data_IF_241510070973
#
_entry.id   IF_241510070973
#
_cell.length_a   1.000
_cell.length_b   1.000
_cell.length_c   1.000
_cell.angle_alpha   90.00
_cell.angle_beta   90.00
_cell.angle_gamma   90.00
#
_symmetry.space_group_name_H-M   'P 1'
#
loop_
_entity.id
_entity.type
_entity.pdbx_description
1 polymer ?
#
# COMPACT_ATOMS: atom_id res chain seq x y z
N UNK A 1 -16.16 8.82 11.36
CA UNK A 1 -15.32 9.60 11.61
C UNK A 1 -15.10 10.62 10.16
N UNK A 2 -14.89 9.93 8.75
CA UNK A 2 -15.13 10.60 7.74
C UNK A 2 -16.15 11.83 7.99
N UNK A 3 -17.36 11.78 8.66
CA UNK A 3 -19.15 12.50 8.55
C UNK A 3 -18.84 13.68 9.52
N UNK A 4 -17.43 13.66 10.61
CA UNK A 4 -17.47 14.58 11.81
C UNK A 4 -15.92 15.49 11.45
N UNK A 5 -15.22 15.44 10.53
CA UNK A 5 -13.98 15.51 10.31
C UNK A 5 -14.25 16.22 9.32
N UNK A 6 -13.22 17.31 9.22
CA UNK A 6 -12.68 18.40 7.99
C UNK A 6 -11.42 18.11 7.18
N UNK A 7 -10.61 17.21 8.28
CA UNK A 7 -9.32 16.58 7.39
C UNK A 7 -9.69 14.78 6.59
N UNK A 8 -8.64 14.88 6.25
CA UNK A 8 -8.73 13.38 4.92
C UNK A 8 -8.87 12.86 5.84
N UNK A 9 -9.51 11.51 5.27
CA UNK A 9 -9.39 9.99 6.28
C UNK A 9 -9.23 9.27 5.06
N UNK A 10 -8.85 8.17 5.48
CA UNK A 10 -8.09 6.89 4.39
C UNK A 10 -8.53 5.78 5.39
N UNK A 11 -9.48 5.21 4.48
CA UNK A 11 -10.18 3.52 5.06
C UNK A 11 -9.34 2.46 4.31
N UNK A 12 -8.73 1.44 5.09
CA UNK A 12 -7.87 0.47 5.02
C UNK A 12 -8.64 -0.01 5.23
N UNK A 13 -9.51 -1.28 4.35
CA UNK A 13 -10.58 -2.59 4.31
C UNK A 13 -9.67 -3.73 5.15
N UNK A 14 -10.18 -4.31 6.39
CA UNK A 14 -9.62 -5.12 6.64
C UNK A 14 -10.13 -6.83 6.52
N UNK A 15 -9.02 -7.85 6.49
CA UNK A 15 -9.49 -8.91 5.58
C UNK A 15 -10.40 -9.57 6.84
N UNK A 16 -11.69 -9.95 6.26
CA UNK A 16 -12.56 -10.53 7.39
C UNK A 16 -12.74 -12.05 7.21
N UNK A 17 -13.28 -12.87 7.97
CA UNK A 17 -13.08 -14.51 8.07
C UNK A 17 -13.96 -14.75 6.82
N UNK A 18 -15.11 -14.16 6.42
CA UNK A 18 -15.79 -14.24 5.55
C UNK A 18 -15.84 -13.35 4.54
N UNK A 19 -15.95 -14.09 3.30
CA UNK A 19 -15.94 -12.92 2.08
C UNK A 19 -14.59 -12.13 1.15
N UNK A 20 -13.71 -12.54 1.88
CA UNK A 20 -12.59 -12.30 1.96
C UNK A 20 -11.83 -10.27 1.86
N UNK A 21 -13.18 -10.05 2.86
CA UNK A 21 -12.76 -8.39 2.97
C UNK A 21 -13.09 -7.58 2.00
N UNK A 22 -14.35 -8.05 1.13
CA UNK A 22 -14.82 -7.79 0.24
C UNK A 22 -16.09 -6.68 1.12
N UNK A 23 -16.50 -7.11 2.28
CA UNK A 23 -17.59 -6.59 2.99
C UNK A 23 -17.12 -5.48 3.23
N UNK A 24 -15.54 -5.76 4.19
CA UNK A 24 -15.04 -4.84 4.60
C UNK A 24 -14.79 -3.34 3.66
N UNK A 25 -14.44 -3.83 1.95
CA UNK A 25 -14.48 -3.18 1.31
C UNK A 25 -15.58 -2.25 1.18
N UNK A 26 -16.68 -2.70 0.27
CA UNK A 26 -17.82 -2.32 0.26
C UNK A 26 -18.42 -1.15 1.25
N UNK A 27 -18.37 -1.84 2.50
CA UNK A 27 -18.48 -1.01 3.63
C UNK A 27 -18.06 0.42 3.91
N UNK A 28 -16.63 0.61 3.18
CA UNK A 28 -15.58 1.81 3.48
C UNK A 28 -15.76 2.65 1.89
N UNK A 29 -16.17 1.77 1.03
CA UNK A 29 -15.98 2.56 -0.38
C UNK A 29 -16.90 3.42 -0.73
N UNK A 30 -18.29 2.70 -0.65
CA UNK A 30 -19.53 3.36 -0.61
C UNK A 30 -20.26 4.25 0.03
N UNK A 31 -19.36 5.62 0.24
CA UNK A 31 -19.76 6.53 0.82
C UNK A 31 -20.82 7.42 -0.05
N UNK A 32 -21.86 7.77 0.65
CA UNK A 32 -22.30 9.02 -0.40
C UNK A 32 -21.91 10.49 -0.35
N UNK A 33 -22.37 11.07 -1.73
CA UNK A 33 -21.58 12.06 -1.95
C UNK A 33 -21.72 13.38 -1.23
N UNK A 34 -20.84 14.10 -0.79
CA UNK A 34 -20.13 14.97 0.44
C UNK A 34 -19.34 14.64 1.68
N UNK A 35 -18.91 13.26 1.43
CA UNK A 35 -18.70 12.56 2.63
C UNK A 35 -17.23 11.75 2.37
N UNK A 36 -16.41 11.99 1.69
CA UNK A 36 -14.92 11.11 0.59
C UNK A 36 -14.58 10.40 1.85
N UNK A 37 -13.75 9.15 1.30
CA UNK A 37 -12.70 8.62 2.09
C UNK A 37 -11.91 7.94 0.85
N UNK A 38 -10.65 8.01 1.50
CA UNK A 38 -9.63 7.37 0.63
C UNK A 38 -9.56 5.88 1.10
N UNK A 39 -10.12 5.21 -0.15
CA UNK A 39 -10.08 3.97 0.50
C UNK A 39 -8.97 2.88 -0.65
N UNK A 40 -7.68 2.32 0.25
CA UNK A 40 -6.75 1.42 -0.13
C UNK A 40 -7.21 -0.41 -0.11
N UNK A 41 -6.25 -0.40 -0.95
CA UNK A 41 -6.47 -2.18 -1.22
C UNK A 41 -6.95 -3.06 0.75
N UNK A 42 -7.54 -4.54 0.02
CA UNK A 42 -7.96 -4.69 1.50
C UNK A 42 -6.59 -5.82 1.72
N UNK A 43 -6.66 -5.35 3.34
CA UNK A 43 -5.22 -5.46 4.25
C UNK A 43 -4.27 -4.64 4.06
N UNK A 44 -3.89 -3.67 3.17
CA UNK A 44 -3.05 -2.96 2.75
C UNK A 44 -2.22 -1.22 3.34
N UNK A 45 -2.19 -1.63 4.67
CA UNK A 45 -2.09 -0.41 5.80
C UNK A 45 -0.65 -0.26 5.21
N UNK A 46 0.36 -0.50 4.40
CA UNK A 46 0.99 0.23 4.32
C UNK A 46 1.08 0.86 3.04
N UNK A 47 0.04 0.90 2.02
CA UNK A 47 -0.52 1.84 0.93
C UNK A 47 -1.04 2.68 1.97
N UNK A 48 -2.03 2.74 3.01
CA UNK A 48 -2.85 3.69 3.56
C UNK A 48 -1.74 4.52 4.44
N UNK A 49 -0.02 4.33 5.15
CA UNK A 49 0.51 5.12 5.61
C UNK A 49 1.61 5.75 4.22
N UNK A 50 1.66 5.22 3.47
CA UNK A 50 2.22 5.81 1.87
C UNK A 50 1.11 7.07 1.57
N UNK A 51 0.30 6.47 1.61
CA UNK A 51 -0.97 7.67 0.86
C UNK A 51 -0.79 8.97 2.04
N UNK A 52 -0.74 8.51 3.15
CA UNK A 52 -1.07 9.31 4.38
C UNK A 52 0.22 10.32 4.58
N UNK A 53 1.31 9.93 4.00
CA UNK A 53 2.72 10.61 3.86
C UNK A 53 2.93 11.28 2.60
N UNK A 54 2.44 11.04 1.37
CA UNK A 54 2.17 11.59 0.50
C UNK A 54 1.09 13.01 0.35
N UNK A 55 -0.02 12.52 0.93
CA UNK A 55 -0.49 13.92 1.42
C UNK A 55 0.16 15.23 2.25
N UNK A 56 0.60 14.34 3.59
CA UNK A 56 1.75 15.83 3.90
C UNK A 56 2.45 15.82 3.74
N UNK A 57 3.18 15.48 2.61
CA UNK A 57 4.44 15.55 1.41
C UNK A 57 3.81 16.96 0.93
N UNK A 58 2.61 16.95 0.33
CA UNK A 58 2.42 18.42 -0.33
C UNK A 58 2.48 19.46 0.30
N UNK A 59 2.65 19.74 1.95
CA UNK A 59 2.82 20.64 2.63
C UNK A 59 4.60 20.80 3.54
N UNK A 60 4.73 19.21 3.53
CA UNK A 60 6.09 18.93 4.33
C UNK A 60 7.47 18.54 3.26
N UNK A 61 8.20 19.53 2.90
CA UNK A 61 9.14 19.00 1.73
C UNK A 61 9.97 17.65 2.02
N UNK A 62 10.01 17.60 3.88
CA UNK A 62 11.06 16.57 3.93
C UNK A 62 10.54 15.08 3.99
N UNK A 63 8.81 15.17 3.82
CA UNK A 63 8.07 13.90 4.02
C UNK A 63 8.89 13.73 2.28
N UNK A 64 8.21 14.84 1.64
CA UNK A 64 8.32 14.48 0.16
C UNK A 64 9.68 13.95 0.07
N UNK A 65 10.29 14.03 0.01
CA UNK A 65 11.90 13.60 -0.31
C UNK A 65 11.67 12.32 0.18
N UNK A 66 11.46 11.83 1.77
CA UNK A 66 11.55 10.67 2.29
C UNK A 66 10.79 9.93 1.20
N UNK A 67 9.58 10.29 1.04
CA UNK A 67 8.64 9.67 -0.27
C UNK A 67 9.36 9.11 -1.91
N UNK A 68 9.83 9.73 -1.93
CA UNK A 68 11.29 9.91 -3.53
C UNK A 68 11.77 8.81 -3.05
N UNK A 69 12.78 8.92 -1.90
CA UNK A 69 14.15 8.10 -1.76
C UNK A 69 13.68 6.85 -1.50
N UNK A 70 11.98 6.75 -1.00
CA UNK A 70 11.68 5.24 -0.54
C UNK A 70 10.74 4.79 -1.90
N UNK A 71 10.64 6.01 -3.26
CA UNK A 71 10.59 4.77 -4.40
C UNK A 71 11.62 4.75 -5.15
N UNK A 72 12.76 5.42 -5.14
CA UNK A 72 13.62 5.18 -5.51
C UNK A 72 14.52 3.54 -5.23
N UNK A 73 14.37 3.80 -3.61
CA UNK A 73 14.97 2.47 -2.98
C UNK A 73 13.71 1.22 -3.63
N UNK A 74 12.30 1.11 -3.48
CA UNK A 74 11.81 0.24 -4.10
C UNK A 74 12.18 0.03 -5.43
N UNK A 75 11.89 0.67 -6.73
CA UNK A 75 12.77 0.65 -7.61
C UNK A 75 13.94 -0.02 -7.79
N UNK A 76 15.13 0.36 -6.75
CA UNK A 76 16.56 -0.83 -6.99
C UNK A 76 16.10 -1.77 -6.87
N UNK A 77 15.40 -2.05 -5.64
CA UNK A 77 15.42 -3.50 -5.00
C UNK A 77 14.38 -4.46 -6.66
N UNK A 78 13.30 -3.43 -7.08
CA UNK A 78 12.67 -4.39 -8.03
C UNK A 78 13.65 -5.12 -9.36
N UNK A 79 14.48 -3.90 -10.00
CA UNK A 79 15.57 -4.30 -10.84
C UNK A 79 16.50 -5.01 -10.34
N UNK A 80 17.06 -5.05 -9.36
CA UNK A 80 17.65 -6.41 -8.09
C UNK A 80 17.55 -7.46 -8.32
N UNK A 81 16.33 -7.67 -7.96
CA UNK A 81 15.30 -9.15 -8.57
C UNK A 81 14.96 -9.21 -9.52
N UNK A 82 14.51 -8.38 -10.46
CA UNK A 82 14.54 -8.69 -11.60
C UNK A 82 15.91 -9.65 -12.78
N UNK A 83 16.91 -8.97 -12.60
CA UNK A 83 18.22 -9.38 -12.47
C UNK A 83 18.90 -10.43 -12.28
N UNK A 84 18.13 -11.02 -10.85
CA UNK A 84 18.71 -12.06 -10.44
C UNK A 84 17.77 -13.19 -10.77
N UNK A 85 16.54 -12.86 -11.65
CA UNK A 85 15.45 -14.15 -11.49
C UNK A 85 15.68 -14.68 -12.97
N UNK A 86 16.53 -13.49 -14.09
CA UNK A 86 16.84 -13.72 -15.27
C UNK A 86 18.06 -14.64 -15.49
N UNK A 87 18.98 -14.16 -14.55
CA UNK A 87 20.13 -14.68 -14.27
C UNK A 87 20.17 -16.14 -13.48
N UNK A 88 19.58 -16.97 -12.76
CA UNK A 88 19.19 -18.09 -11.96
C UNK A 88 18.11 -18.92 -12.54
N UNK A 89 17.31 -18.02 -13.48
CA UNK A 89 15.75 -18.73 -13.63
C UNK A 89 14.33 -19.08 -12.79
N UNK A 90 13.74 -18.93 -13.43
CA UNK A 90 12.60 -18.39 -12.10
C UNK A 90 12.56 -19.98 -11.57
N UNK A 91 12.93 -21.03 -12.01
CA UNK A 91 12.64 -22.50 -10.72
C UNK A 91 14.03 -22.07 -9.66
N UNK A 92 15.10 -21.91 -9.87
CA UNK A 92 15.66 -21.43 -9.11
C UNK A 92 14.94 -20.41 -7.94
N UNK A 93 14.94 -19.45 -8.53
CA UNK A 93 14.54 -17.90 -7.86
C UNK A 93 13.34 -18.39 -6.61
N UNK A 94 12.11 -19.40 -7.07
CA UNK A 94 11.09 -19.94 -6.74
C UNK A 94 11.94 -20.48 -5.20
N UNK A 95 13.00 -21.27 -5.68
CA UNK A 95 13.40 -22.46 -4.67
C UNK A 95 14.08 -21.09 -3.90
N UNK A 96 14.60 -20.53 -3.59
CA UNK A 96 15.69 -19.74 -2.69
C UNK A 96 14.99 -18.69 -2.15
N UNK A 97 13.79 -17.89 -2.66
CA UNK A 97 13.02 -17.16 -1.73
C UNK A 97 11.99 -18.22 -0.73
N UNK A 98 11.85 -19.41 -1.17
CA UNK A 98 11.21 -20.03 -0.28
C UNK A 98 11.43 -20.68 0.91
N UNK A 99 13.11 -20.54 1.13
CA UNK A 99 14.01 -21.01 2.23
C UNK A 99 14.16 -19.45 2.91
N UNK A 100 14.22 -18.20 2.24
CA UNK A 100 14.63 -17.35 3.08
C UNK A 100 13.08 -16.22 3.77
N UNK A 101 11.64 -17.02 3.62
CA UNK A 101 10.14 -16.83 3.66
C UNK A 101 10.39 -17.77 5.15
N UNK A 102 10.83 -19.11 5.76
CA UNK A 102 10.79 -19.68 6.65
C UNK A 102 11.76 -19.22 7.88
#
# INVERSE_FOLDING_TARGET
>A
MASVTSVPVIGCPVKASSLDGLDSLLSIVQMPRGVPVATVSIGNSTNAALLAARIVGTSDGRIREWVEEHLERMDRENMAKAERLEAEGWKEYQRVESWERK
#
